data_IF_949354388384
#
_entry.id   IF_949354388384
#
_cell.length_a   1.000
_cell.length_b   1.000
_cell.length_c   1.000
_cell.angle_alpha   90.00
_cell.angle_beta   90.00
_cell.angle_gamma   90.00
#
_symmetry.space_group_name_H-M   'P 1'
#
loop_
_entity.id
_entity.type
_entity.pdbx_description
1 polymer ?
#
# COMPACT_ATOMS: atom_id res chain seq x y z
N UNK A 1 -4.77 12.08 -4.21
CA UNK A 1 -5.33 11.41 -2.81
C UNK A 1 -6.36 10.47 -2.63
N UNK A 2 -5.42 9.34 -1.84
CA UNK A 2 -6.00 8.28 -2.32
C UNK A 2 -7.65 7.73 -1.51
N UNK A 3 -8.54 6.97 -2.02
CA UNK A 3 -9.99 7.11 -1.54
C UNK A 3 -10.16 5.30 -1.40
N UNK A 4 -11.80 5.16 -0.54
CA UNK A 4 -11.33 3.98 -0.85
C UNK A 4 -12.68 3.90 -2.32
N UNK A 5 -12.48 2.87 -3.43
CA UNK A 5 -13.62 2.83 -4.02
C UNK A 5 -14.21 1.74 -3.95
N UNK A 6 -13.85 0.59 -3.39
CA UNK A 6 -14.49 -1.01 -3.26
C UNK A 6 -14.01 -1.20 -1.55
N UNK A 7 -15.33 -2.27 -0.79
CA UNK A 7 -14.92 -2.79 -0.12
C UNK A 7 -15.43 -4.26 -0.10
N UNK A 8 -14.82 -5.52 -0.52
CA UNK A 8 -15.44 -6.86 -0.84
C UNK A 8 -14.94 -7.60 0.34
N UNK A 9 -16.13 -8.53 0.62
CA UNK A 9 -16.38 -8.96 2.02
C UNK A 9 -16.34 -10.75 1.55
N UNK A 10 -14.88 -11.27 1.98
CA UNK A 10 -14.65 -12.57 2.01
C UNK A 10 -15.70 -13.38 2.95
N UNK A 11 -15.48 -13.08 4.33
CA UNK A 11 -16.53 -13.91 5.20
C UNK A 11 -17.72 -14.16 5.66
N UNK A 12 -18.60 -13.44 4.70
CA UNK A 12 -20.16 -13.28 4.94
C UNK A 12 -20.08 -12.07 6.00
N UNK A 13 -19.45 -11.16 6.44
CA UNK A 13 -20.01 -10.30 7.06
C UNK A 13 -20.11 -9.17 6.65
N UNK A 14 -21.21 -8.10 6.49
CA UNK A 14 -21.37 -6.87 5.70
C UNK A 14 -19.71 -6.28 5.49
N UNK A 15 -19.61 -5.74 4.12
CA UNK A 15 -18.83 -4.81 4.05
C UNK A 15 -18.56 -3.95 4.95
N UNK A 16 -19.51 -3.13 5.32
CA UNK A 16 -19.39 -1.70 6.44
C UNK A 16 -18.79 -2.37 7.56
N UNK A 17 -18.90 -3.36 8.45
CA UNK A 17 -18.75 -4.02 9.42
C UNK A 17 -16.77 -4.41 9.42
N UNK A 18 -16.84 -4.68 8.47
CA UNK A 18 -15.18 -5.42 8.25
C UNK A 18 -14.43 -3.29 8.06
N UNK A 19 -15.25 -2.79 6.48
CA UNK A 19 -14.66 -1.53 7.10
C UNK A 19 -14.68 -0.97 8.45
N UNK A 20 -15.28 -0.99 9.27
CA UNK A 20 -15.60 -0.71 11.02
C UNK A 20 -14.13 -0.91 11.51
N UNK A 21 -14.00 -2.41 11.30
CA UNK A 21 -13.40 -3.07 11.54
C UNK A 21 -11.53 -2.16 11.81
N UNK A 22 -11.59 -2.21 9.78
CA UNK A 22 -10.41 -1.96 9.69
C UNK A 22 -10.13 -0.18 10.17
N UNK A 23 -11.02 0.59 10.37
CA UNK A 23 -10.53 1.81 10.44
C UNK A 23 -10.12 2.09 12.01
N UNK A 24 -11.10 1.11 12.48
CA UNK A 24 -10.59 1.04 13.83
C UNK A 24 -8.72 1.05 14.36
N UNK A 25 -8.68 -0.27 13.53
CA UNK A 25 -6.97 -0.57 13.88
C UNK A 25 -6.21 0.21 12.92
N UNK A 26 -6.46 1.04 12.19
CA UNK A 26 -6.01 1.94 11.14
C UNK A 26 -5.37 3.07 11.51
N UNK A 27 -6.37 3.60 12.53
CA UNK A 27 -6.57 4.95 13.02
C UNK A 27 -5.42 5.75 12.82
N UNK A 28 -4.48 4.99 13.62
CA UNK A 28 -2.88 5.69 14.28
C UNK A 28 -1.93 5.06 13.38
N UNK A 29 -2.41 4.97 12.13
CA UNK A 29 -1.01 4.25 11.19
C UNK A 29 -0.87 5.37 10.83
N UNK A 30 0.40 5.53 10.33
CA UNK A 30 0.68 7.11 9.62
C UNK A 30 0.80 6.91 7.96
N UNK A 31 -0.16 6.12 7.47
CA UNK A 31 0.14 5.66 5.92
C UNK A 31 -1.33 6.64 5.67
N UNK A 32 -0.65 6.58 3.76
CA UNK A 32 -1.48 7.52 2.89
C UNK A 32 -3.05 6.59 2.38
N UNK A 33 -2.72 4.78 2.41
CA UNK A 33 -3.94 4.23 2.43
C UNK A 33 -4.88 3.81 3.99
N UNK A 34 -4.08 4.06 4.86
CA UNK A 34 -5.05 4.15 6.17
C UNK A 34 -6.06 5.15 6.32
N UNK A 35 -5.09 6.22 6.05
CA UNK A 35 -5.96 7.52 6.16
C UNK A 35 -7.56 7.43 5.17
N UNK A 36 -7.06 6.97 4.41
CA UNK A 36 -8.35 6.82 2.85
C UNK A 36 -9.50 5.85 3.88
N UNK A 37 -8.75 4.80 4.26
CA UNK A 37 -10.17 3.61 5.38
C UNK A 37 -10.35 4.64 6.38
N UNK A 38 -9.75 4.96 7.09
CA UNK A 38 -10.34 6.15 8.12
C UNK A 38 -11.71 6.91 7.26
N UNK A 39 -11.43 7.94 7.19
CA UNK A 39 -12.37 8.65 6.21
C UNK A 39 -13.52 8.11 5.55
N UNK A 40 -13.45 6.83 4.76
CA UNK A 40 -14.33 6.84 4.26
C UNK A 40 -15.15 6.03 5.31
N UNK A 41 -14.93 5.53 6.59
CA UNK A 41 -15.82 4.77 7.57
C UNK A 41 -16.27 6.16 8.28
N UNK A 42 -15.71 7.31 8.30
CA UNK A 42 -16.14 8.55 9.30
C UNK A 42 -17.54 9.25 8.13
N UNK A 43 -17.06 8.80 6.66
CA UNK A 43 -17.93 9.33 5.40
C UNK A 43 -19.49 8.90 5.74
N UNK A 44 -18.80 7.35 5.80
CA UNK A 44 -20.16 6.47 6.11
C UNK A 44 -20.47 6.60 7.60
N UNK A 45 -20.68 6.91 8.35
CA UNK A 45 -20.94 7.43 9.58
C UNK A 45 -20.91 6.03 10.92
N UNK A 46 -19.98 5.19 10.40
CA UNK A 46 -19.51 3.70 11.30
C UNK A 46 -19.24 4.81 12.73
N UNK A 47 -19.67 3.79 13.84
CA UNK A 47 -19.34 4.55 15.04
C UNK A 47 -18.04 3.32 15.20
N UNK A 48 -17.07 4.46 15.47
CA UNK A 48 -15.96 3.65 16.23
C UNK A 48 -16.11 3.83 18.02
N UNK A 49 -16.79 2.51 18.40
CA UNK A 49 -16.32 1.90 19.65
C UNK A 49 -14.81 1.94 19.49
N UNK A 50 -13.78 2.47 20.58
CA UNK A 50 -12.84 2.20 20.88
C UNK A 50 -12.53 0.42 20.98
N UNK A 51 -12.09 -0.57 20.19
CA UNK A 51 -11.47 -1.76 20.50
C UNK A 51 -10.54 -1.61 20.83
N UNK A 52 -10.59 -1.48 22.54
CA UNK A 52 -9.73 -1.58 23.35
C UNK A 52 -8.65 -3.11 22.79
N UNK A 53 -7.95 -2.59 22.26
CA UNK A 53 -7.28 -4.03 21.20
C UNK A 53 -6.11 -3.35 21.06
N UNK A 54 -5.06 -4.50 21.74
CA UNK A 54 -3.40 -4.14 21.87
C UNK A 54 -3.15 -4.32 20.04
N UNK A 55 -2.85 -3.04 19.22
CA UNK A 55 -2.87 -3.21 18.03
C UNK A 55 -1.31 -3.04 17.67
N UNK A 56 -0.16 -4.16 16.94
CA UNK A 56 0.96 -4.20 16.74
C UNK A 56 1.46 -3.67 15.29
N UNK A 57 2.34 -2.78 15.18
CA UNK A 57 2.40 -2.26 14.31
C UNK A 57 4.03 -2.88 13.37
N UNK A 58 3.61 -4.13 12.74
CA UNK A 58 4.97 -4.76 11.93
C UNK A 58 5.10 -3.40 10.84
N UNK A 59 5.96 -2.64 10.79
CA UNK A 59 7.15 -1.74 10.34
C UNK A 59 7.18 -2.38 9.16
N UNK A 60 6.58 -1.31 8.33
CA UNK A 60 6.61 -1.20 6.92
C UNK A 60 5.44 -2.34 6.25
N UNK A 61 4.96 -3.46 6.57
CA UNK A 61 4.15 -4.79 6.15
C UNK A 61 2.73 -4.66 7.22
N UNK A 62 2.24 -3.64 7.89
CA UNK A 62 1.09 -4.03 7.98
C UNK A 62 0.43 -4.23 9.39
N UNK A 63 -0.64 -4.47 9.56
CA UNK A 63 -1.37 -4.11 11.35
C UNK A 63 -1.48 -5.29 11.87
N UNK A 64 -1.38 -5.96 12.68
CA UNK A 64 -1.65 -7.62 13.60
C UNK A 64 -2.11 -6.85 15.22
N UNK A 65 -3.68 -7.16 15.06
CA UNK A 65 -4.45 -7.23 16.24
C UNK A 65 -5.08 -8.39 16.44
N UNK A 66 -5.80 -8.22 18.23
CA UNK A 66 -6.22 -9.36 18.49
C UNK A 66 -7.69 -8.27 18.83
N UNK A 67 -8.92 -8.90 18.51
CA UNK A 67 -10.02 -8.50 18.52
C UNK A 67 -11.11 -9.79 19.00
N UNK A 68 -11.73 -9.47 20.25
CA UNK A 68 -12.46 -10.83 20.69
C UNK A 68 -12.01 -12.60 20.56
N UNK A 69 -10.40 -12.07 20.96
CA UNK A 69 -9.69 -13.86 20.46
C UNK A 69 -9.11 -13.75 19.25
N UNK A 70 -10.07 -13.30 18.40
CA UNK A 70 -9.71 -13.39 16.71
C UNK A 70 -8.64 -12.67 16.71
N UNK A 71 -7.06 -13.41 15.87
CA UNK A 71 -6.03 -12.37 15.23
C UNK A 71 -6.98 -11.95 13.93
N UNK A 72 -6.36 -10.41 13.89
CA UNK A 72 -6.70 -9.77 12.66
C UNK A 72 -5.66 -9.14 12.53
N UNK A 73 -5.52 -9.40 11.15
CA UNK A 73 -3.75 -8.45 10.05
C UNK A 73 -4.76 -7.73 8.95
N UNK A 74 -3.78 -6.94 8.72
CA UNK A 74 -4.47 -6.13 7.85
C UNK A 74 -2.97 -5.15 6.83
N UNK A 75 -2.64 -5.79 5.84
CA UNK A 75 -1.75 -5.46 5.10
C UNK A 75 -1.86 -5.47 3.63
N UNK A 76 -0.63 -5.30 3.04
CA UNK A 76 -0.18 -5.65 1.85
C UNK A 76 -0.37 -7.25 1.02
N UNK A 77 -0.61 -7.35 -0.11
CA UNK A 77 -0.79 -9.25 -0.12
C UNK A 77 0.60 -9.85 0.21
N UNK A 78 1.59 -9.87 -0.22
CA UNK A 78 3.17 -9.88 0.65
C UNK A 78 3.15 -10.43 2.07
N UNK A 79 2.15 -9.38 3.29
CA UNK A 79 2.13 -9.46 4.32
C UNK A 79 1.32 -10.80 5.25
N UNK A 80 0.23 -10.50 4.35
CA UNK A 80 -1.02 -11.28 4.54
C UNK A 80 -0.82 -12.31 3.99
N UNK A 81 -0.47 -12.63 3.28
CA UNK A 81 -0.50 -14.24 1.85
C UNK A 81 1.00 -14.78 2.21
N UNK A 82 1.99 -13.97 1.92
CA UNK A 82 3.48 -14.64 2.37
C UNK A 82 3.87 -14.62 3.77
N UNK A 83 3.83 -13.88 4.48
CA UNK A 83 4.33 -13.73 5.49
C UNK A 83 3.79 -14.21 6.84
N UNK A 84 2.47 -14.03 6.75
CA UNK A 84 1.23 -14.64 7.89
C UNK A 84 0.89 -15.84 6.70
N UNK A 85 0.66 -15.97 5.47
CA UNK A 85 0.03 -17.37 5.70
C UNK A 85 -1.48 -17.55 5.37
N UNK A 86 -2.39 -16.46 5.39
CA UNK A 86 -3.68 -15.83 5.48
C UNK A 86 -4.11 -17.20 3.88
N UNK A 87 -5.42 -17.52 3.75
CA UNK A 87 -5.33 -18.42 3.02
C UNK A 87 -7.38 -17.55 2.55
N UNK A 88 -7.53 -18.04 1.10
CA UNK A 88 -9.00 -17.33 0.87
C UNK A 88 -10.08 -18.41 1.05
N UNK A 89 -10.94 -17.88 1.53
CA UNK A 89 -11.81 -19.08 2.04
C UNK A 89 -12.21 -20.51 1.08
N UNK A 90 -12.63 -21.13 1.44
CA UNK A 90 -13.62 -21.80 0.48
C UNK A 90 -14.96 -21.70 -0.43
N UNK A 91 -14.71 -21.83 -1.55
CA UNK A 91 -15.72 -20.98 -2.46
C UNK A 91 -15.07 -19.70 -3.08
N UNK A 92 -14.14 -19.12 -2.45
CA UNK A 92 -14.31 -17.53 -2.42
C UNK A 92 -13.28 -17.33 -4.05
N UNK A 93 -12.34 -18.32 -4.07
CA UNK A 93 -11.37 -17.97 -5.01
C UNK A 93 -11.69 -17.18 -6.48
N UNK A 94 -13.04 -17.69 -6.81
CA UNK A 94 -13.43 -16.73 -7.78
C UNK A 94 -13.77 -15.00 -7.72
N UNK A 95 -13.89 -15.07 -6.53
CA UNK A 95 -14.50 -13.89 -6.35
C UNK A 95 -13.28 -13.33 -6.19
N UNK A 96 -12.06 -13.72 -5.57
CA UNK A 96 -10.66 -13.11 -5.90
C UNK A 96 -10.32 -12.46 -6.84
N UNK A 97 -10.15 -13.68 -8.23
CA UNK A 97 -9.91 -14.13 -8.95
C UNK A 97 -10.72 -12.63 -9.90
N UNK A 98 -11.60 -11.93 -9.58
CA UNK A 98 -12.62 -11.15 -10.38
C UNK A 98 -12.89 -9.87 -9.74
N UNK A 99 -11.83 -9.66 -8.54
CA UNK A 99 -11.49 -8.35 -8.05
C UNK A 99 -10.68 -7.40 -8.97
N UNK A 100 -11.18 -6.10 -8.95
CA UNK A 100 -10.84 -5.10 -10.17
C UNK A 100 -9.17 -4.76 -9.99
N UNK A 101 -8.70 -5.00 -10.67
CA UNK A 101 -7.06 -4.80 -11.24
C UNK A 101 -6.88 -3.56 -11.09
N UNK A 102 -7.37 -2.42 -10.88
CA UNK A 102 -6.68 -1.22 -11.55
C UNK A 102 -6.58 -0.68 -10.25
N UNK A 103 -7.40 -1.24 -8.97
CA UNK A 103 -7.15 -0.33 -7.93
C UNK A 103 -6.00 -1.28 -6.96
N UNK A 104 -5.22 -0.33 -6.26
CA UNK A 104 -4.36 -0.98 -5.00
C UNK A 104 -5.14 -1.22 -4.26
N UNK A 105 -4.51 -2.65 -3.59
CA UNK A 105 -5.21 -3.10 -2.54
C UNK A 105 -5.14 -3.26 -1.00
N UNK A 106 -5.80 -3.20 -0.13
CA UNK A 106 -5.60 -3.25 1.01
C UNK A 106 -6.33 -4.90 1.74
N UNK A 107 -5.30 -5.72 2.17
CA UNK A 107 -5.92 -7.18 2.23
C UNK A 107 -6.13 -6.66 3.99
N UNK A 108 -7.11 -7.76 4.60
CA UNK A 108 -8.01 -8.01 5.54
C UNK A 108 -8.30 -9.54 5.97
N UNK A 109 -7.36 -9.97 6.73
CA UNK A 109 -7.65 -11.48 7.31
C UNK A 109 -8.29 -12.02 8.94
N UNK A 110 -8.79 -12.65 9.23
CA UNK A 110 -9.37 -12.81 10.62
C UNK A 110 -8.91 -13.85 10.82
N UNK A 111 -8.15 -14.59 11.78
CA UNK A 111 -7.74 -16.07 12.04
C UNK A 111 -7.10 -16.93 11.15
N UNK A 112 -6.39 -16.43 10.33
CA UNK A 112 -5.69 -16.76 8.93
C UNK A 112 -6.17 -17.15 7.78
N UNK A 113 -7.45 -16.51 7.26
CA UNK A 113 -8.33 -16.69 6.57
C UNK A 113 -8.75 -15.07 5.75
N UNK A 114 -8.81 -14.79 4.89
CA UNK A 114 -9.22 -13.41 4.29
C UNK A 114 -10.70 -13.15 4.52
N UNK A 115 -11.33 -12.06 5.01
CA UNK A 115 -12.03 -11.19 5.52
C UNK A 115 -12.66 -10.61 4.34
N UNK A 116 -11.75 -9.74 4.46
CA UNK A 116 -11.88 -8.16 3.06
C UNK A 116 -11.07 -8.03 2.62
N UNK A 117 -11.37 -7.62 1.03
CA UNK A 117 -10.66 -6.74 0.31
C UNK A 117 -10.62 -5.37 -0.11
N UNK A 118 -10.32 -4.42 0.62
CA UNK A 118 -10.20 -3.07 0.72
C UNK A 118 -9.66 -2.18 -0.63
N UNK A 119 -10.30 -1.83 -1.80
CA UNK A 119 -9.57 -1.24 -3.07
C UNK A 119 -9.86 -0.25 -2.81
N UNK A 120 -8.59 0.42 -3.08
CA UNK A 120 -8.29 2.10 -3.20
C UNK A 120 -7.86 2.41 -4.41
N UNK A 121 -8.74 3.53 -4.52
CA UNK A 121 -8.22 4.24 -5.87
C UNK A 121 -7.31 5.65 -5.96
N UNK A 122 -6.15 5.84 -6.07
CA UNK A 122 -4.77 6.66 -5.70
C UNK A 122 -4.61 7.18 -7.32
N UNK A 123 -5.58 8.44 -7.85
CA UNK A 123 -5.57 8.23 -9.08
C UNK A 123 -3.68 9.71 -9.06
N UNK A 124 -3.08 9.30 -10.26
CA UNK A 124 -1.65 9.90 -10.40
C UNK A 124 -2.40 11.12 -10.47
N UNK A 125 -1.24 12.06 -9.78
CA UNK A 125 -1.61 13.72 -9.92
C UNK A 125 -1.12 13.83 -11.47
N UNK A 126 -2.35 15.03 -12.09
CA UNK A 126 -1.88 15.13 -13.41
C UNK A 126 -0.54 16.24 -14.17
N UNK A 127 0.12 16.35 -12.74
CA UNK A 127 1.43 17.50 -12.83
C UNK A 127 1.92 16.33 -13.26
N UNK A 128 2.31 14.89 -12.88
CA UNK A 128 3.51 14.53 -12.78
C UNK A 128 4.34 13.89 -14.21
N UNK A 129 3.33 13.59 -15.12
CA UNK A 129 4.15 13.57 -16.64
C UNK A 129 5.34 14.77 -16.92
N UNK A 130 4.60 16.38 -16.61
CA UNK A 130 5.18 17.32 -16.85
C UNK A 130 6.28 17.39 -15.87
N UNK A 131 6.28 17.26 -14.41
CA UNK A 131 7.23 17.24 -13.63
C UNK A 131 8.58 16.11 -14.20
N UNK A 132 8.58 14.96 -14.79
CA UNK A 132 9.34 14.36 -15.35
C UNK A 132 9.84 14.43 -16.33
N UNK A 133 9.28 15.04 -17.23
CA UNK A 133 10.00 15.66 -18.77
C UNK A 133 10.70 16.85 -18.16
N UNK A 134 10.27 17.82 -17.20
CA UNK A 134 11.15 18.78 -16.74
C UNK A 134 12.75 18.52 -16.00
N UNK A 135 11.96 17.38 -15.18
CA UNK A 135 13.72 16.99 -14.47
C UNK A 135 14.65 16.00 -15.65
N UNK A 136 13.92 15.97 -16.65
CA UNK A 136 14.93 15.31 -17.96
C UNK A 136 15.50 16.67 -18.66
N UNK A 137 14.80 17.69 -18.61
CA UNK A 137 15.45 18.87 -19.44
C UNK A 137 16.43 19.55 -18.68
N UNK A 138 16.31 19.51 -17.60
CA UNK A 138 17.36 19.66 -16.19
C UNK A 138 18.75 18.91 -16.04
N UNK A 139 19.15 17.55 -16.70
CA UNK A 139 20.06 17.06 -16.33
C UNK A 139 20.09 15.92 -15.76
N UNK A 140 18.95 15.75 -15.52
CA UNK A 140 18.63 14.42 -15.08
C UNK A 140 18.69 13.10 -16.15
N UNK A 141 19.29 12.29 -16.08
CA UNK A 141 19.80 11.05 -17.05
C UNK A 141 18.81 9.42 -17.40
N UNK A 142 17.92 9.50 -15.80
CA UNK A 142 17.01 8.75 -15.74
C UNK A 142 16.55 8.74 -14.32
N UNK A 143 15.34 8.73 -14.86
CA UNK A 143 13.87 8.59 -13.88
C UNK A 143 13.66 7.42 -13.43
N UNK A 144 13.60 6.58 -12.90
CA UNK A 144 13.28 5.32 -11.99
C UNK A 144 11.70 5.53 -11.06
N UNK A 145 11.16 4.95 -11.08
CA UNK A 145 9.85 4.80 -10.08
C UNK A 145 10.05 3.07 -9.24
N UNK A 146 9.83 3.19 -7.92
CA UNK A 146 9.88 2.07 -7.65
C UNK A 146 8.54 2.20 -6.67
N UNK A 147 7.89 1.55 -6.61
CA UNK A 147 6.90 1.10 -5.44
C UNK A 147 6.50 -0.29 -5.14
N UNK A 148 5.35 -0.48 -4.16
CA UNK A 148 4.97 -1.31 -3.32
C UNK A 148 3.63 -1.70 -4.08
N UNK A 149 2.88 -1.26 -5.13
CA UNK A 149 2.17 -1.83 -5.80
C UNK A 149 2.16 -3.10 -6.80
N UNK A 150 1.45 -3.78 -7.36
CA UNK A 150 1.47 -4.77 -8.33
C UNK A 150 2.21 -4.25 -9.58
N UNK A 151 2.49 -5.44 -10.63
CA UNK A 151 3.55 -4.81 -11.45
C UNK A 151 2.73 -4.69 -12.57
N UNK A 152 1.49 -4.72 -12.67
CA UNK A 152 0.39 -4.01 -13.64
C UNK A 152 -0.07 -2.96 -13.40
N UNK A 153 -0.60 -2.69 -12.49
CA UNK A 153 -0.53 -1.16 -11.93
C UNK A 153 0.60 -0.21 -11.77
N UNK A 154 1.70 -0.50 -11.47
CA UNK A 154 3.29 0.20 -11.40
C UNK A 154 3.51 0.17 -12.97
N UNK A 155 3.59 -0.79 -14.03
CA UNK A 155 3.41 -0.43 -15.53
C UNK A 155 2.15 0.15 -16.02
N UNK A 156 1.39 0.43 -15.77
CA UNK A 156 0.68 1.44 -16.21
C UNK A 156 0.56 2.90 -16.03
N UNK A 157 1.13 3.10 -14.34
CA UNK A 157 1.77 4.48 -13.94
C UNK A 157 2.94 5.06 -14.74
N UNK A 158 3.96 3.66 -14.84
CA UNK A 158 5.49 4.22 -15.49
C UNK A 158 5.11 4.63 -16.98
N UNK A 159 3.84 3.70 -17.56
CA UNK A 159 3.71 4.54 -18.81
C UNK A 159 3.19 5.83 -19.08
N UNK A 160 2.25 6.14 -18.16
CA UNK A 160 1.73 7.20 -18.16
C UNK A 160 2.71 8.50 -18.15
N UNK A 161 3.24 8.12 -17.03
CA UNK A 161 4.20 9.26 -16.30
C UNK A 161 5.53 9.49 -17.57
N UNK A 162 5.83 8.88 -17.91
CA UNK A 162 7.31 8.68 -18.61
C UNK A 162 8.58 8.47 -17.49
N UNK A 163 8.53 7.34 -16.86
CA UNK A 163 9.89 7.42 -16.43
C UNK A 163 10.63 6.34 -16.96
N UNK A 164 11.60 6.36 -17.03
CA UNK A 164 13.01 5.26 -17.85
C UNK A 164 12.64 3.79 -17.39
N UNK A 165 12.65 3.87 -15.67
CA UNK A 165 12.24 1.90 -15.45
C UNK A 165 11.62 2.29 -14.48
N UNK A 166 10.73 1.05 -14.33
CA UNK A 166 10.00 0.76 -12.61
C UNK A 166 10.66 -0.36 -12.06
N UNK A 167 10.29 -0.58 -11.03
CA UNK A 167 10.08 -1.64 -9.72
C UNK A 167 8.72 -2.12 -9.35
N UNK A 168 8.51 -2.82 -9.02
CA UNK A 168 7.31 -3.09 -8.25
C UNK A 168 7.35 -4.10 -7.05
N UNK A 169 6.18 -3.81 -6.63
CA UNK A 169 6.62 -5.21 -5.29
C UNK A 169 7.63 -4.52 -4.59
N UNK A 170 8.11 -3.75 -4.38
CA UNK A 170 9.31 -3.03 -3.71
C UNK A 170 9.32 -3.13 -2.13
N UNK A 171 9.72 -3.70 -1.67
CA UNK A 171 10.04 -3.16 0.20
C UNK A 171 10.65 -2.07 0.21
N UNK A 172 9.94 -1.29 1.92
CA UNK A 172 11.20 -0.20 1.77
C UNK A 172 12.46 -0.54 2.06
N UNK A 173 13.12 -1.65 2.80
CA UNK A 173 15.05 -1.91 2.72
C UNK A 173 15.76 -2.25 1.43
N UNK A 174 14.64 -2.80 0.00
CA UNK A 174 15.19 -3.01 -0.81
C UNK A 174 15.54 -1.14 -1.84
N UNK A 175 14.51 -0.23 -1.52
CA UNK A 175 14.90 1.08 -1.62
C UNK A 175 15.81 1.80 -1.48
N UNK A 176 16.25 1.20 -0.04
CA UNK A 176 17.88 2.07 0.25
C UNK A 176 19.00 1.48 -0.36
N UNK A 177 18.78 -0.12 -0.78
CA UNK A 177 19.80 -0.97 -1.22
C UNK A 177 20.02 -0.43 -2.73
N UNK A 178 18.85 -0.46 -3.68
CA UNK A 178 18.56 0.23 -4.40
C UNK A 178 19.42 1.55 -4.90
N UNK A 179 19.45 2.55 -4.03
CA UNK A 179 19.68 3.86 -4.25
C UNK A 179 21.78 3.36 -4.03
N UNK A 180 21.82 2.62 -2.80
CA UNK A 180 23.23 2.40 -2.43
C UNK A 180 24.15 1.92 -3.86
N UNK A 181 23.50 0.58 -4.70
CA UNK A 181 23.60 0.51 -5.96
C UNK A 181 24.04 1.40 -6.92
N UNK A 182 23.07 2.17 -7.07
CA UNK A 182 23.77 2.88 -8.32
C UNK A 182 24.39 4.20 -7.57
N UNK A 183 24.16 4.77 -6.70
CA UNK A 183 26.32 5.11 -5.71
C UNK A 183 27.32 4.85 -5.89
N UNK A 184 27.26 3.22 -5.88
CA UNK A 184 28.47 2.43 -6.33
C UNK A 184 29.08 2.11 -7.31
N UNK A 185 28.00 1.98 -8.51
CA UNK A 185 27.95 2.49 -10.09
C UNK A 185 29.05 3.97 -10.31
N UNK A 186 28.82 4.65 -9.67
CA UNK A 186 29.21 6.27 -10.18
C UNK A 186 28.51 7.50 -10.25
N UNK A 187 26.66 6.65 -10.01
CA UNK A 187 25.83 7.64 -10.24
C UNK A 187 25.84 8.61 -8.87
N UNK A 188 25.35 9.68 -8.94
CA UNK A 188 24.55 10.85 -7.97
C UNK A 188 22.98 10.78 -8.36
N UNK A 189 22.52 10.41 -7.15
CA UNK A 189 21.34 10.04 -6.57
C UNK A 189 20.44 10.94 -6.07
N UNK A 190 19.17 11.23 -6.77
CA UNK A 190 18.43 12.39 -6.28
C UNK A 190 16.90 11.36 -5.66
N UNK A 191 16.84 11.53 -4.35
CA UNK A 191 15.31 10.17 -3.94
C UNK A 191 14.34 10.96 -3.15
N UNK A 192 13.14 10.77 -3.89
CA UNK A 192 12.02 11.69 -3.72
C UNK A 192 11.28 10.37 -3.22
N UNK A 193 10.57 11.11 -1.85
CA UNK A 193 9.95 10.32 -0.93
C UNK A 193 8.29 10.73 0.09
N UNK A 194 7.53 9.85 0.48
CA UNK A 194 6.80 10.94 1.74
C UNK A 194 7.35 11.09 3.22
N UNK A 195 8.20 9.89 3.07
CA UNK A 195 9.27 10.07 4.41
C UNK A 195 9.70 9.04 5.33
N UNK A 196 8.12 8.51 5.61
CA UNK A 196 8.80 7.63 6.71
C UNK A 196 8.81 6.11 6.51
N UNK A 197 7.97 5.17 5.23
CA UNK A 197 8.92 4.04 4.71
C UNK A 197 10.25 4.45 3.93
N UNK A 198 10.42 5.44 3.39
CA UNK A 198 11.32 5.78 2.32
C UNK A 198 12.78 6.87 2.96
N UNK A 199 12.13 6.62 4.40
CA UNK A 199 13.65 6.75 5.20
C UNK A 199 14.89 6.49 4.68
N UNK A 200 15.31 5.24 5.08
CA UNK A 200 16.60 4.85 4.84
C UNK A 200 16.96 5.43 3.65
N UNK A 201 16.22 4.99 2.02
CA UNK A 201 16.61 5.29 1.11
C UNK A 201 16.71 6.77 1.08
N UNK A 202 15.66 7.55 1.52
CA UNK A 202 16.25 9.14 1.48
C UNK A 202 17.43 9.57 2.07
N UNK A 203 18.02 9.13 3.43
CA UNK A 203 18.93 8.89 3.87
C UNK A 203 20.40 8.24 2.71
N UNK A 204 19.91 7.26 1.98
CA UNK A 204 21.24 6.84 1.55
C UNK A 204 21.59 7.72 0.29
N UNK A 205 20.34 8.24 -0.20
CA UNK A 205 20.60 9.33 -1.58
C UNK A 205 22.14 10.48 -1.52
N UNK A 206 22.09 10.99 -2.35
CA UNK A 206 23.01 12.38 -2.40
C UNK A 206 21.93 13.25 -1.91
N UNK A 207 21.04 13.36 -2.36
CA UNK A 207 19.74 14.59 -2.52
C UNK A 207 18.48 13.52 -1.75
N UNK A 208 17.97 13.90 -0.60
CA UNK A 208 16.72 13.28 -0.19
C UNK A 208 15.55 14.12 0.21
#
# INVERSE_FOLDING_TARGET
>A
QPTVADVVSFNGQPAEELLRIAACLEEHFPHSMAKAVVREAARKELVHEELHTKVEYIVAHGISSTLDGKKIIIGSYHFVFEDEQAQIPEGRQELFDQLPEEYSRLYMAIDGKLAAVICIEDPLREEAPEVIRQLKSLGIHKVVMMTGDSDRIAGAIAGTVGVDEYYSEVLPEDKARFVEQEKQAGHKVIMIGDGINDSPALSAADVG
#
